data_IF_073207330486
#
_entry.id   IF_073207330486
#
_cell.length_a   1.000
_cell.length_b   1.000
_cell.length_c   1.000
_cell.angle_alpha   90.00
_cell.angle_beta   90.00
_cell.angle_gamma   90.00
#
_symmetry.space_group_name_H-M   'P 1'
#
loop_
_entity.id
_entity.type
_entity.pdbx_description
1 polymer ?
#
# COMPACT_ATOMS: atom_id res chain seq x y z
N UNK A 1 37.61 -44.49 -68.56
CA UNK A 1 36.67 -43.68 -67.93
C UNK A 1 35.95 -44.28 -66.80
N UNK A 2 36.05 -43.71 -65.68
CA UNK A 2 35.62 -43.34 -65.22
C UNK A 2 34.74 -44.92 -64.03
N UNK A 3 35.34 -45.10 -62.73
CA UNK A 3 34.84 -46.18 -61.79
C UNK A 3 34.58 -45.68 -60.59
N UNK A 4 33.42 -45.34 -59.70
CA UNK A 4 33.23 -45.65 -58.26
C UNK A 4 32.69 -44.33 -57.88
N UNK A 5 31.37 -45.23 -57.29
CA UNK A 5 30.91 -45.62 -56.20
C UNK A 5 30.52 -44.38 -55.12
N UNK A 6 29.19 -44.96 -54.26
CA UNK A 6 28.69 -43.82 -53.50
C UNK A 6 29.25 -44.03 -51.86
N UNK A 7 28.92 -43.16 -51.56
CA UNK A 7 29.39 -42.91 -50.11
C UNK A 7 29.54 -41.30 -49.21
N UNK A 8 28.63 -40.57 -48.39
CA UNK A 8 27.86 -40.96 -47.36
C UNK A 8 27.62 -39.94 -46.36
N UNK A 9 26.74 -39.48 -46.50
CA UNK A 9 26.22 -38.09 -45.65
C UNK A 9 25.18 -38.39 -44.68
N UNK A 10 25.76 -39.25 -43.81
CA UNK A 10 24.84 -39.40 -42.50
C UNK A 10 25.15 -38.60 -41.61
N UNK A 11 24.65 -37.55 -41.04
CA UNK A 11 24.55 -36.36 -39.90
C UNK A 11 22.97 -35.93 -39.32
N UNK A 12 22.00 -36.30 -38.94
CA UNK A 12 21.64 -35.96 -37.81
C UNK A 12 20.81 -34.41 -38.57
N UNK A 13 19.34 -34.34 -38.25
CA UNK A 13 18.08 -33.47 -38.20
C UNK A 13 18.17 -33.15 -36.92
N UNK A 14 19.17 -31.77 -36.50
CA UNK A 14 18.87 -30.99 -35.04
C UNK A 14 18.27 -30.25 -34.98
N UNK A 15 16.94 -30.30 -34.26
CA UNK A 15 15.94 -29.97 -33.41
C UNK A 15 15.56 -28.36 -33.87
N UNK A 16 16.49 -27.91 -35.31
CA UNK A 16 15.41 -26.49 -36.03
C UNK A 16 14.44 -26.58 -36.78
N UNK A 17 13.65 -26.08 -36.96
CA UNK A 17 12.29 -26.03 -37.73
C UNK A 17 12.46 -26.84 -39.15
N UNK A 18 11.51 -27.39 -39.48
CA UNK A 18 11.09 -28.33 -41.10
C UNK A 18 11.33 -27.45 -41.72
N UNK A 19 11.73 -27.60 -43.04
CA UNK A 19 12.13 -27.58 -44.30
C UNK A 19 10.75 -26.92 -45.04
N UNK A 20 9.88 -26.77 -44.55
CA UNK A 20 8.66 -26.01 -45.60
C UNK A 20 8.88 -24.51 -45.23
N UNK A 21 10.01 -23.74 -45.29
CA UNK A 21 10.21 -22.02 -44.86
C UNK A 21 9.65 -21.32 -44.36
N UNK A 22 8.96 -21.86 -43.19
CA UNK A 22 8.10 -21.33 -41.97
C UNK A 22 9.63 -21.02 -41.51
N UNK A 23 9.44 -19.14 -41.35
CA UNK A 23 10.47 -18.85 -40.18
C UNK A 23 9.28 -18.46 -39.58
N UNK A 24 9.64 -19.30 -38.04
CA UNK A 24 8.71 -18.86 -36.53
C UNK A 24 9.87 -17.66 -36.39
N UNK A 25 9.22 -16.49 -36.24
CA UNK A 25 9.93 -15.28 -35.37
C UNK A 25 9.61 -15.38 -33.85
N UNK A 26 10.14 -15.13 -33.54
CA UNK A 26 10.72 -15.10 -31.40
C UNK A 26 10.06 -13.95 -31.59
N UNK A 27 8.33 -13.72 -31.29
CA UNK A 27 7.95 -12.14 -30.60
C UNK A 27 8.55 -12.08 -29.16
N UNK A 28 9.04 -11.57 -28.50
CA UNK A 28 9.30 -10.82 -27.30
C UNK A 28 8.19 -9.82 -27.03
N UNK A 29 7.31 -10.17 -26.51
CA UNK A 29 6.34 -9.96 -25.99
C UNK A 29 7.09 -8.82 -24.37
N UNK A 30 7.24 -7.50 -25.25
CA UNK A 30 7.77 -6.01 -24.33
C UNK A 30 6.96 -5.77 -23.30
N UNK A 31 6.97 -6.75 -22.02
CA UNK A 31 6.21 -6.05 -20.51
C UNK A 31 6.77 -4.72 -20.29
N UNK A 32 6.67 -3.60 -20.78
CA UNK A 32 7.30 -2.34 -20.62
C UNK A 32 7.20 -1.71 -19.95
N UNK A 33 7.01 -1.96 -18.58
CA UNK A 33 6.68 -1.30 -17.14
C UNK A 33 7.52 -0.94 -16.25
N UNK A 34 8.02 -0.02 -16.70
CA UNK A 34 9.54 0.30 -15.53
C UNK A 34 9.12 0.92 -14.41
N UNK A 35 10.40 0.03 -13.15
CA UNK A 35 9.90 0.36 -11.72
C UNK A 35 10.06 1.67 -11.58
N UNK A 36 9.62 2.32 -10.90
CA UNK A 36 9.36 4.08 -10.30
C UNK A 36 9.62 3.67 -9.21
N UNK A 37 10.96 4.60 -8.32
CA UNK A 37 11.11 4.78 -7.38
C UNK A 37 10.36 6.08 -6.42
N UNK A 38 10.30 6.00 -4.94
CA UNK A 38 9.71 7.39 -4.24
C UNK A 38 10.80 8.40 -4.33
N UNK A 39 11.71 8.01 -4.68
CA UNK A 39 13.24 9.30 -4.71
C UNK A 39 12.66 9.96 -6.49
N UNK A 40 12.28 8.99 -7.25
CA UNK A 40 12.02 9.87 -8.71
C UNK A 40 10.45 10.67 -8.27
N UNK A 41 10.08 10.80 -7.36
CA UNK A 41 8.85 11.57 -7.43
C UNK A 41 9.43 12.96 -6.67
N UNK A 42 10.42 13.19 -5.68
CA UNK A 42 10.56 13.55 -4.83
C UNK A 42 11.57 14.92 -5.93
N UNK A 43 12.80 13.74 -6.88
CA UNK A 43 13.14 14.86 -7.71
C UNK A 43 12.01 15.18 -8.78
N UNK A 44 11.11 15.35 -9.04
CA UNK A 44 10.53 15.73 -9.69
C UNK A 44 9.17 17.06 -8.95
N UNK A 45 9.32 16.70 -7.33
CA UNK A 45 8.56 17.93 -6.70
C UNK A 45 9.40 17.86 -5.69
N UNK A 46 10.46 18.80 -5.89
CA UNK A 46 11.28 19.25 -4.43
C UNK A 46 10.36 19.69 -3.55
N UNK A 47 10.89 19.12 -2.09
CA UNK A 47 10.53 20.07 -1.03
C UNK A 47 8.69 20.11 -1.18
N UNK A 48 8.41 19.46 -1.72
CA UNK A 48 6.97 19.08 -1.56
C UNK A 48 5.91 17.88 -1.66
N UNK A 49 5.64 17.52 -0.50
CA UNK A 49 4.72 15.88 -0.47
C UNK A 49 3.80 15.83 -1.19
N UNK A 50 3.20 14.76 -1.18
CA UNK A 50 2.63 13.87 -1.66
C UNK A 50 0.91 14.96 -1.72
N UNK A 51 0.68 14.94 -3.36
CA UNK A 51 -0.91 15.77 -3.07
C UNK A 51 -1.98 14.76 -2.88
N UNK A 52 -2.94 15.84 -1.56
CA UNK A 52 -4.06 14.91 -1.86
C UNK A 52 -5.25 15.64 -2.25
N UNK A 53 -6.07 14.93 -2.81
CA UNK A 53 -7.26 16.22 -3.61
C UNK A 53 -8.52 15.57 -2.79
N UNK A 54 -9.10 17.04 -2.60
CA UNK A 54 -9.98 16.49 -1.66
C UNK A 54 -11.12 17.73 -1.47
N UNK A 55 -12.67 17.36 -1.52
CA UNK A 55 -13.94 18.08 -2.24
C UNK A 55 -14.00 19.32 -1.43
N UNK A 56 -14.26 20.91 -1.47
CA UNK A 56 -14.48 22.01 -0.93
C UNK A 56 -15.95 21.20 -0.04
N UNK A 57 -16.01 22.37 1.41
CA UNK A 57 -16.52 22.20 2.06
C UNK A 57 -18.33 22.57 1.43
N UNK A 58 -19.45 21.78 1.69
CA UNK A 58 -20.50 22.64 0.89
C UNK A 58 -20.73 23.47 2.32
N UNK A 59 -21.95 23.95 2.20
CA UNK A 59 -22.18 25.28 3.04
C UNK A 59 -22.95 24.58 4.28
N UNK A 60 -22.37 25.19 5.09
CA UNK A 60 -22.90 24.49 6.73
C UNK A 60 -22.42 23.59 7.02
N UNK A 61 -21.50 22.30 6.46
CA UNK A 61 -20.99 21.48 6.89
C UNK A 61 -20.17 21.62 8.12
N UNK A 62 -20.41 20.90 8.93
CA UNK A 62 -19.40 20.57 10.44
C UNK A 62 -18.87 19.27 10.49
N UNK A 63 -18.16 19.31 11.40
CA UNK A 63 -17.65 18.03 11.73
C UNK A 63 -18.48 17.19 12.46
N UNK A 64 -19.77 17.59 13.15
CA UNK A 64 -20.78 17.07 13.89
C UNK A 64 -21.67 16.68 12.68
N UNK A 65 -21.94 17.63 11.44
CA UNK A 65 -22.62 17.13 10.54
C UNK A 65 -22.07 16.40 9.71
N UNK A 66 -20.97 15.70 9.58
CA UNK A 66 -20.17 14.80 8.79
C UNK A 66 -20.26 13.08 9.79
N UNK A 67 -20.17 12.99 10.84
CA UNK A 67 -20.40 12.45 12.07
C UNK A 67 -21.84 11.92 12.00
N UNK A 68 -22.94 12.95 12.07
CA UNK A 68 -24.37 12.80 11.69
C UNK A 68 -24.40 11.91 10.37
N UNK A 69 -23.89 11.61 9.18
CA UNK A 69 -23.69 11.16 8.14
C UNK A 69 -23.51 10.42 8.14
N UNK A 70 -22.24 9.54 8.88
CA UNK A 70 -21.40 8.83 9.12
C UNK A 70 -22.02 7.21 9.48
N UNK A 71 -21.90 8.36 11.06
CA UNK A 71 -23.10 6.69 11.86
C UNK A 71 -24.36 6.98 11.02
N UNK A 72 -25.14 7.43 10.79
CA UNK A 72 -26.54 7.53 10.86
C UNK A 72 -26.87 6.93 9.47
N UNK A 73 -25.96 6.73 8.36
CA UNK A 73 -26.29 5.96 7.73
C UNK A 73 -26.27 4.68 6.96
N UNK A 74 -25.37 4.21 8.61
CA UNK A 74 -25.73 2.89 9.06
C UNK A 74 -25.19 1.65 7.87
N UNK A 75 -25.74 1.48 6.62
CA UNK A 75 -25.76 0.37 6.11
C UNK A 75 -26.02 0.90 4.79
N UNK A 76 -25.89 2.17 4.57
CA UNK A 76 -26.34 3.45 2.95
C UNK A 76 -24.60 3.46 2.90
N UNK A 77 -24.57 3.80 1.33
CA UNK A 77 -23.21 3.76 0.59
C UNK A 77 -23.47 4.96 1.05
N UNK A 78 -22.05 5.96 1.42
CA UNK A 78 -21.53 6.92 2.01
C UNK A 78 -20.53 7.43 0.61
N UNK A 79 -20.93 8.20 0.09
CA UNK A 79 -19.49 8.95 -0.92
C UNK A 79 -18.52 9.33 -0.27
N UNK A 80 -17.54 8.55 -1.47
CA UNK A 80 -16.29 8.83 -0.92
C UNK A 80 -15.69 10.24 -0.72
N UNK A 81 -15.62 11.36 -1.38
CA UNK A 81 -15.60 12.90 -1.01
C UNK A 81 -16.26 13.18 0.41
N UNK A 82 -16.92 12.53 1.01
CA UNK A 82 -17.68 13.10 2.13
C UNK A 82 -16.48 12.34 2.95
N UNK A 83 -16.18 11.24 2.64
CA UNK A 83 -15.46 10.41 3.96
C UNK A 83 -14.15 11.51 4.05
N UNK A 84 -12.93 11.55 2.34
CA UNK A 84 -11.95 12.06 2.04
C UNK A 84 -12.06 13.37 3.20
N UNK A 85 -13.20 14.16 3.02
CA UNK A 85 -12.91 15.58 3.75
C UNK A 85 -13.34 15.31 5.06
N UNK A 86 -14.28 14.13 6.13
CA UNK A 86 -14.32 13.94 6.85
C UNK A 86 -12.82 13.25 8.20
N UNK A 87 -12.19 12.84 7.14
CA UNK A 87 -10.28 11.66 7.11
C UNK A 87 -9.59 13.64 7.77
N UNK A 88 -10.12 14.26 6.75
CA UNK A 88 -9.05 15.57 6.47
C UNK A 88 -9.25 16.60 7.86
N UNK A 89 -10.30 16.52 8.13
CA UNK A 89 -10.89 17.65 9.18
C UNK A 89 -10.38 16.53 10.64
N UNK A 90 -10.44 15.23 10.75
CA UNK A 90 -9.98 14.71 12.07
C UNK A 90 -7.93 14.92 11.81
N UNK A 91 -7.78 15.21 10.78
CA UNK A 91 -6.10 15.37 11.12
C UNK A 91 -5.77 16.80 11.62
N UNK A 92 -7.14 17.88 11.77
CA UNK A 92 -6.77 19.22 12.69
C UNK A 92 -6.70 18.85 14.05
N UNK A 93 -7.57 17.67 14.80
CA UNK A 93 -7.55 16.69 15.64
C UNK A 93 -6.21 16.07 16.77
N UNK A 94 -5.65 15.72 15.38
CA UNK A 94 -4.12 14.63 15.85
C UNK A 94 -2.89 15.82 15.74
N UNK A 95 -2.54 16.10 16.56
CA UNK A 95 -1.34 16.95 17.40
C UNK A 95 -0.42 16.24 18.41
N UNK A 96 0.58 16.48 17.78
CA UNK A 96 1.31 16.02 18.74
C UNK A 96 3.08 17.12 18.20
N UNK A 97 4.23 17.24 19.41
CA UNK A 97 4.96 17.80 19.15
C UNK A 97 6.09 17.09 18.74
N UNK A 98 7.05 17.48 18.08
CA UNK A 98 8.58 17.06 17.34
C UNK A 98 9.68 17.36 18.62
N UNK A 99 10.10 16.55 19.00
CA UNK A 99 11.04 16.46 19.78
C UNK A 99 12.70 17.00 18.98
N UNK A 100 12.56 16.18 17.50
CA UNK A 100 14.31 16.66 16.65
C UNK A 100 13.13 17.12 15.28
N UNK A 101 14.21 17.58 14.32
CA UNK A 101 13.87 17.75 13.38
C UNK A 101 13.17 16.88 12.02
N UNK A 102 11.90 16.86 11.78
CA UNK A 102 11.45 15.51 10.95
C UNK A 102 11.67 15.82 9.45
N UNK A 103 12.26 15.23 8.60
CA UNK A 103 13.15 15.56 7.26
C UNK A 103 12.81 14.44 6.57
N UNK A 104 11.86 13.79 5.40
CA UNK A 104 12.29 12.75 4.30
C UNK A 104 12.22 13.25 2.94
N UNK A 105 13.17 12.76 2.18
CA UNK A 105 13.24 13.07 1.03
C UNK A 105 13.61 14.55 0.81
N UNK A 106 13.97 15.14 1.34
CA UNK A 106 14.57 16.81 1.28
C UNK A 106 12.75 17.55 1.72
N UNK A 107 11.91 16.99 1.86
CA UNK A 107 10.57 17.54 2.54
C UNK A 107 10.95 17.66 4.04
N UNK A 108 11.00 18.73 4.10
CA UNK A 108 10.98 19.37 5.91
C UNK A 108 9.40 19.50 6.41
N UNK A 109 9.23 17.74 6.93
CA UNK A 109 8.17 18.23 7.49
C UNK A 109 7.56 19.20 8.75
N UNK A 110 8.50 19.27 9.99
CA UNK A 110 8.85 20.14 10.94
C UNK A 110 9.96 20.43 10.98
N UNK A 111 10.23 21.25 11.65
CA UNK A 111 11.60 21.32 13.06
C UNK A 111 11.14 21.21 14.52
N UNK A 112 12.00 20.87 14.79
CA UNK A 112 11.75 20.48 16.39
C UNK A 112 11.23 21.50 17.23
N UNK A 113 10.48 20.83 18.31
CA UNK A 113 9.94 21.68 19.41
C UNK A 113 8.85 22.14 18.59
N UNK A 114 8.24 21.90 17.20
CA UNK A 114 6.71 22.34 16.74
C UNK A 114 5.90 21.42 16.68
N UNK A 115 4.47 21.78 16.95
CA UNK A 115 3.69 21.08 16.55
C UNK A 115 2.91 20.83 15.50
N UNK A 116 2.89 19.08 15.03
CA UNK A 116 2.72 18.73 13.74
C UNK A 116 1.57 17.92 13.90
N UNK A 117 0.81 17.88 12.66
CA UNK A 117 -0.29 17.01 12.40
C UNK A 117 -0.25 16.13 11.36
N UNK A 118 -0.83 15.31 11.25
CA UNK A 118 -0.90 14.57 10.00
C UNK A 118 -0.85 14.86 8.36
N UNK A 119 -1.95 16.41 8.53
CA UNK A 119 -2.09 16.62 7.47
C UNK A 119 -1.01 17.45 6.96
N UNK A 120 0.20 18.13 7.83
CA UNK A 120 1.51 18.42 7.41
C UNK A 120 2.98 17.48 6.47
N UNK A 121 2.32 16.25 6.34
CA UNK A 121 2.88 15.45 5.71
C UNK A 121 2.46 15.65 4.28
N UNK A 122 0.88 16.05 3.81
CA UNK A 122 0.25 15.90 2.45
C UNK A 122 0.77 17.86 1.97
N UNK A 123 0.35 17.60 0.59
CA UNK A 123 0.36 18.91 -0.08
C UNK A 123 -1.69 18.65 -0.58
N UNK A 124 -2.43 19.67 -0.02
CA UNK A 124 -3.87 20.16 -0.11
C UNK A 124 -4.26 21.06 -1.09
N UNK A 125 -4.63 19.47 -2.43
CA UNK A 125 -5.18 20.32 -3.26
C UNK A 125 -6.84 20.39 -3.40
N UNK A 126 -7.59 21.19 -3.36
CA UNK A 126 -9.27 21.73 -3.27
C UNK A 126 -9.72 21.31 -4.35
N UNK A 127 -10.40 20.58 -5.01
CA UNK A 127 -10.91 19.94 -5.95
C UNK A 127 -12.36 19.91 -6.01
N UNK A 128 -13.28 20.22 -7.04
CA UNK A 128 -14.89 20.22 -7.04
C UNK A 128 -15.53 20.93 -5.78
N UNK A 129 -16.88 20.80 -6.32
CA UNK A 129 -17.98 21.12 -4.87
C UNK A 129 -18.29 20.05 -4.11
N UNK A 130 -18.40 20.25 -2.46
CA UNK A 130 -18.84 19.21 -1.88
C UNK A 130 -19.89 18.21 -2.11
N UNK A 131 -19.80 16.80 -2.39
CA UNK A 131 -21.08 16.20 -2.76
C UNK A 131 -22.31 16.47 -1.38
N UNK A 132 -23.64 16.50 -2.18
CA UNK A 132 -24.82 16.69 -1.01
C UNK A 132 -24.88 14.74 -0.30
N UNK A 133 -24.64 15.19 1.09
CA UNK A 133 -25.08 13.80 1.46
C UNK A 133 -26.64 14.33 2.55
N UNK A 134 -27.02 12.81 2.78
CA UNK A 134 -28.23 13.09 3.80
C UNK A 134 -27.97 13.66 5.15
N UNK A 135 -28.07 15.50 5.17
CA UNK A 135 -27.90 15.47 6.34
C UNK A 135 -28.86 14.54 7.68
N UNK A 136 -28.05 13.77 8.41
CA UNK A 136 -28.64 13.44 9.72
C UNK A 136 -28.50 14.43 10.70
N UNK A 137 -29.48 14.16 11.77
CA UNK A 137 -28.97 14.51 12.98
C UNK A 137 -27.69 14.99 13.38
N UNK A 138 -27.35 16.40 13.86
CA UNK A 138 -25.80 16.60 14.01
C UNK A 138 -25.15 15.48 15.24
N UNK A 139 -24.47 14.61 14.59
CA UNK A 139 -23.38 13.26 15.56
C UNK A 139 -23.27 13.95 16.72
N UNK A 140 -22.39 13.26 17.76
CA UNK A 140 -22.22 13.49 18.49
C UNK A 140 -20.46 13.64 18.59
N UNK A 141 -19.86 15.10 18.81
CA UNK A 141 -18.49 15.37 18.55
C UNK A 141 -17.40 14.32 19.20
N UNK A 142 -17.70 13.92 20.39
CA UNK A 142 -17.12 12.54 20.81
C UNK A 142 -17.15 11.31 20.07
N UNK A 143 -18.06 11.09 18.96
CA UNK A 143 -17.81 10.16 18.48
C UNK A 143 -16.92 10.13 17.15
N UNK A 144 -16.11 10.98 17.40
CA UNK A 144 -15.33 11.13 15.96
C UNK A 144 -14.00 10.69 15.27
N UNK A 145 -13.94 9.26 16.58
CA UNK A 145 -12.66 8.44 16.47
C UNK A 145 -13.39 7.35 16.05
N UNK A 146 -14.39 6.75 16.32
CA UNK A 146 -15.37 5.52 16.48
C UNK A 146 -16.04 5.62 14.92
N UNK A 147 -16.11 7.21 14.34
CA UNK A 147 -16.68 7.32 13.08
C UNK A 147 -15.56 7.66 11.99
N UNK A 148 -14.36 8.18 12.68
CA UNK A 148 -12.77 8.03 11.75
C UNK A 148 -12.29 5.94 11.41
N UNK A 149 -12.47 5.18 12.67
CA UNK A 149 -11.96 4.22 12.58
C UNK A 149 -13.15 3.51 11.52
N UNK A 150 -14.58 3.62 11.97
CA UNK A 150 -15.69 3.03 10.47
C UNK A 150 -15.06 3.32 9.46
N UNK A 151 -15.07 4.82 9.11
CA UNK A 151 -14.27 5.46 7.34
C UNK A 151 -13.46 4.43 6.80
N UNK A 152 -12.53 4.72 7.95
CA UNK A 152 -10.83 3.88 7.31
C UNK A 152 -11.35 2.47 7.12
N UNK A 153 -12.27 1.58 8.00
CA UNK A 153 -12.43 0.21 8.03
C UNK A 153 -12.11 -0.44 6.77
N UNK A 154 -12.60 0.18 5.19
CA UNK A 154 -11.84 -0.37 4.16
C UNK A 154 -11.30 -0.92 3.97
N UNK A 155 -10.10 0.35 4.47
CA UNK A 155 -8.74 -0.15 4.10
C UNK A 155 -8.12 -1.78 4.24
N UNK A 156 -8.76 -1.77 5.75
CA UNK A 156 -8.12 -3.19 6.60
C UNK A 156 -9.43 -4.83 5.78
N UNK A 157 -10.19 -4.11 5.87
CA UNK A 157 -10.87 -5.20 5.95
C UNK A 157 -11.76 -5.88 4.71
N UNK A 158 -11.44 -5.07 3.28
CA UNK A 158 -11.42 -5.12 1.75
C UNK A 158 -10.71 -5.78 1.73
N UNK A 159 -9.36 -6.52 2.31
CA UNK A 159 -8.39 -7.65 1.86
C UNK A 159 -8.89 -8.86 1.27
N UNK A 160 -7.80 -9.80 0.31
CA UNK A 160 -8.37 -11.05 0.23
C UNK A 160 -8.00 -12.00 1.07
N UNK A 161 -8.27 -11.92 2.54
CA UNK A 161 -7.91 -12.60 3.64
C UNK A 161 -9.26 -14.08 3.30
N UNK A 162 -8.65 -14.98 3.87
CA UNK A 162 -9.14 -16.17 4.23
C UNK A 162 -10.52 -15.80 5.30
N UNK A 163 -11.83 -16.33 5.14
CA UNK A 163 -13.37 -15.83 5.35
C UNK A 163 -12.72 -15.90 6.89
N UNK A 164 -12.66 -17.00 8.35
CA UNK A 164 -12.55 -17.37 8.91
C UNK A 164 -11.32 -15.90 9.79
N UNK A 165 -10.32 -15.39 9.16
CA UNK A 165 -9.54 -14.45 9.68
C UNK A 165 -9.95 -13.18 9.76
N UNK A 166 -11.12 -13.11 7.78
CA UNK A 166 -11.70 -11.77 7.79
C UNK A 166 -12.94 -11.90 9.19
N UNK A 167 -13.44 -12.88 9.62
CA UNK A 167 -14.55 -12.53 11.35
C UNK A 167 -13.95 -12.47 12.45
N UNK A 168 -12.63 -12.82 12.30
CA UNK A 168 -12.03 -12.66 13.82
C UNK A 168 -11.66 -11.39 13.55
N UNK A 169 -10.62 -11.14 12.59
CA UNK A 169 -10.97 -9.44 12.19
C UNK A 169 -11.87 -8.45 12.25
N UNK A 170 -12.70 -8.71 12.00
CA UNK A 170 -14.07 -7.94 11.68
C UNK A 170 -14.65 -7.79 13.32
N UNK A 171 -14.63 -8.80 14.45
CA UNK A 171 -15.34 -8.70 15.81
C UNK A 171 -13.71 -7.99 16.41
N UNK A 172 -12.45 -7.99 16.02
CA UNK A 172 -11.67 -7.10 16.68
C UNK A 172 -11.79 -5.51 16.93
N UNK A 173 -12.07 -5.98 15.44
CA UNK A 173 -12.88 -4.26 14.74
C UNK A 173 -13.84 -3.52 16.04
N UNK A 174 -14.81 -4.36 15.72
CA UNK A 174 -16.22 -3.47 16.39
C UNK A 174 -15.31 -3.39 17.96
N UNK A 175 -14.91 -4.07 18.76
CA UNK A 175 -14.91 -4.01 19.97
C UNK A 175 -13.47 -2.48 20.39
N UNK A 176 -13.23 -2.27 19.14
CA UNK A 176 -12.04 -1.32 18.82
C UNK A 176 -13.11 0.04 18.84
N UNK A 177 -13.94 -0.18 17.91
CA UNK A 177 -15.31 0.72 17.57
C UNK A 177 -16.28 1.32 19.16
N UNK A 178 -16.05 -0.11 19.55
CA UNK A 178 -17.02 0.26 21.47
C UNK A 178 -16.13 0.88 22.27
N UNK A 179 -14.60 0.49 22.01
CA UNK A 179 -13.81 1.29 22.94
C UNK A 179 -14.07 2.78 22.74
N UNK A 180 -13.93 2.94 21.36
CA UNK A 180 -13.82 4.76 20.74
C UNK A 180 -15.07 5.32 21.16
N UNK A 181 -16.54 4.40 21.37
CA UNK A 181 -17.61 4.90 21.54
C UNK A 181 -17.79 5.09 23.05
N UNK A 182 -17.09 4.31 24.19
CA UNK A 182 -17.17 4.39 25.07
C UNK A 182 -18.80 3.76 25.71
N UNK A 183 -19.28 2.89 24.54
CA UNK A 183 -20.28 1.91 24.94
C UNK A 183 -20.51 1.13 23.58
N UNK A 184 -21.41 0.27 23.95
CA UNK A 184 -21.52 -0.76 22.83
C UNK A 184 -22.31 -0.67 21.71
N UNK A 185 -22.04 -0.84 20.75
CA UNK A 185 -22.80 -0.06 19.10
C UNK A 185 -22.62 -1.21 18.59
N UNK A 186 -24.09 -0.50 17.43
CA UNK A 186 -24.91 -1.94 16.67
C UNK A 186 -24.06 -2.03 15.33
N UNK A 187 -22.59 -0.91 15.25
CA UNK A 187 -21.83 -1.22 13.89
C UNK A 187 -21.44 -2.37 13.21
N UNK A 188 -21.55 -2.39 11.89
CA UNK A 188 -20.99 -3.61 11.57
C UNK A 188 -20.48 -2.67 10.27
N UNK A 189 -18.78 -2.93 11.13
CA UNK A 189 -17.52 -2.44 10.09
C UNK A 189 -17.22 -3.40 9.18
N UNK A 190 -17.60 -4.61 9.13
CA UNK A 190 -17.64 -5.71 8.34
C UNK A 190 -18.41 -5.28 7.01
N UNK A 191 -20.39 -5.18 7.09
CA UNK A 191 -20.77 -4.57 6.32
C UNK A 191 -20.30 -3.76 5.89
N UNK A 192 -19.61 -2.29 6.54
CA UNK A 192 -19.72 -1.10 5.77
C UNK A 192 -18.47 -1.06 5.06
N UNK A 193 -17.34 -2.11 4.94
CA UNK A 193 -16.29 -1.97 4.32
C UNK A 193 -16.67 -2.74 2.97
N UNK A 194 -17.74 -3.93 3.01
CA UNK A 194 -18.12 -4.42 1.73
C UNK A 194 -18.48 -3.62 0.41
N UNK A 195 -19.68 -2.96 1.24
CA UNK A 195 -20.38 -1.44 0.88
C UNK A 195 -19.46 -0.67 0.23
N UNK A 196 -18.27 -0.22 0.60
CA UNK A 196 -17.37 0.76 -0.12
C UNK A 196 -15.87 0.10 -0.14
N UNK A 197 -16.03 -0.95 -1.15
CA UNK A 197 -15.43 -1.76 -1.38
C UNK A 197 -13.88 -1.35 -2.50
N UNK A 198 -14.74 -0.50 -3.30
CA UNK A 198 -14.01 0.78 -4.30
C UNK A 198 -13.30 1.65 -3.48
N UNK A 199 -13.54 2.03 -2.52
CA UNK A 199 -12.84 3.18 -1.55
C UNK A 199 -10.75 2.39 -1.40
N UNK A 200 -10.60 1.19 -1.37
CA UNK A 200 -9.37 0.72 -1.72
C UNK A 200 -8.49 1.18 -2.87
N UNK A 201 -9.66 1.76 -4.17
CA UNK A 201 -8.86 2.15 -4.95
C UNK A 201 -8.39 3.74 -5.28
N UNK A 202 -9.26 3.92 -4.65
CA UNK A 202 -9.13 5.99 -4.14
C UNK A 202 -7.44 5.94 -3.86
N UNK A 203 -7.10 6.80 -4.67
CA UNK A 203 -5.78 7.15 -4.13
C UNK A 203 -5.69 8.04 -2.93
N UNK A 204 -6.54 9.11 -2.80
CA UNK A 204 -6.42 9.94 -2.47
C UNK A 204 -6.69 9.23 -0.62
N UNK A 205 -8.00 8.53 -0.57
CA UNK A 205 -8.38 7.62 0.63
C UNK A 205 -6.61 6.91 1.00
N UNK A 206 -6.15 6.56 0.48
CA UNK A 206 -4.81 5.63 0.67
C UNK A 206 -3.72 6.52 0.78
N UNK A 207 -3.48 7.42 0.14
CA UNK A 207 -3.05 8.91 1.02
C UNK A 207 -2.91 9.15 2.23
N UNK A 208 -4.32 9.48 2.26
CA UNK A 208 -4.38 9.95 4.10
C UNK A 208 -4.60 8.84 5.16
N UNK A 209 -4.76 7.93 4.93
CA UNK A 209 -4.64 6.29 5.68
C UNK A 209 -3.18 6.27 5.62
N UNK A 210 -2.17 5.93 4.82
CA UNK A 210 -0.35 6.28 5.10
C UNK A 210 0.02 7.33 5.68
N UNK A 211 -0.83 8.69 5.70
CA UNK A 211 -0.42 9.62 6.44
C UNK A 211 -0.45 9.25 7.97
N UNK A 212 -1.89 9.24 8.31
CA UNK A 212 -1.94 8.78 9.42
C UNK A 212 -1.45 7.48 10.52
N UNK A 213 -0.83 6.54 9.14
CA UNK A 213 -0.21 5.31 9.74
C UNK A 213 1.32 6.07 10.31
N UNK A 214 1.94 6.96 9.18
CA UNK A 214 3.17 7.52 8.80
C UNK A 214 3.06 8.31 10.20
N UNK A 215 2.58 9.06 10.69
CA UNK A 215 1.96 10.00 12.12
C UNK A 215 2.12 8.97 13.31
N UNK A 216 1.28 8.42 13.52
CA UNK A 216 1.58 7.16 14.61
C UNK A 216 2.31 6.25 14.71
N UNK A 217 3.21 5.83 13.62
CA UNK A 217 4.31 5.36 13.85
C UNK A 217 5.50 6.38 14.28
N UNK A 218 5.70 7.39 13.90
CA UNK A 218 6.27 8.12 14.35
C UNK A 218 5.90 8.32 15.77
N UNK A 219 5.24 8.71 16.44
CA UNK A 219 4.25 9.14 17.88
C UNK A 219 3.51 8.02 18.18
N UNK A 220 4.11 6.61 18.38
CA UNK A 220 3.64 5.38 18.79
C UNK A 220 2.70 5.72 20.35
N UNK A 221 3.42 6.66 21.24
CA UNK A 221 2.64 6.90 22.65
C UNK A 221 1.31 8.30 22.46
N UNK A 222 1.26 8.49 21.10
CA UNK A 222 -0.04 9.19 20.92
C UNK A 222 -1.27 8.87 21.60
N UNK A 223 -2.26 9.45 21.88
CA UNK A 223 -3.70 9.13 22.69
C UNK A 223 -4.55 8.26 21.58
N UNK A 224 -4.22 8.94 20.37
CA UNK A 224 -4.94 7.84 19.19
C UNK A 224 -3.77 6.60 18.19
N UNK A 225 -3.30 6.40 18.97
CA UNK A 225 -2.11 5.23 18.10
C UNK A 225 -2.93 3.99 18.16
N UNK A 226 -3.64 3.81 18.60
CA UNK A 226 -4.88 2.83 18.40
C UNK A 226 -5.72 2.53 17.15
N UNK A 227 -5.27 3.68 16.24
CA UNK A 227 -6.26 4.11 15.42
C UNK A 227 -5.10 3.16 14.29
N UNK A 228 -3.54 3.15 14.64
CA UNK A 228 -2.94 1.80 13.45
C UNK A 228 -4.14 0.71 12.90
N UNK A 229 -4.66 0.26 13.80
CA UNK A 229 -5.37 -1.36 13.68
C UNK A 229 -5.95 -0.44 12.08
N UNK A 230 -6.10 0.83 12.21
CA UNK A 230 -6.34 0.69 10.71
C UNK A 230 -6.19 0.90 9.91
N UNK A 231 -4.95 1.46 9.98
CA UNK A 231 -3.99 1.95 8.48
C UNK A 231 -2.67 1.45 8.25
N UNK A 232 -2.43 0.44 9.20
CA UNK A 232 -0.87 -0.41 9.63
C UNK A 232 -1.09 -1.03 8.33
N UNK A 233 -1.68 -1.70 7.42
CA UNK A 233 -1.93 -2.15 5.98
C UNK A 233 -1.22 -1.09 5.18
N UNK A 234 -1.32 -0.08 5.25
CA UNK A 234 -0.75 1.14 4.17
C UNK A 234 1.10 0.81 4.29
N UNK A 235 1.16 0.35 5.44
CA UNK A 235 2.28 0.46 5.85
C UNK A 235 3.57 -0.91 4.47
N UNK A 236 4.46 -0.44 4.01
CA UNK A 236 5.02 -1.69 2.98
C UNK A 236 4.12 -2.40 2.31
N UNK A 237 2.81 -1.40 2.00
CA UNK A 237 2.07 -2.28 0.68
C UNK A 237 2.53 -2.01 -0.41
N UNK A 238 2.59 -3.00 -0.77
CA UNK A 238 3.24 -3.26 -2.68
C UNK A 238 4.75 -3.85 -2.55
N UNK A 239 5.20 -3.83 -0.86
CA UNK A 239 6.83 -4.41 -1.01
C UNK A 239 6.94 -5.52 -0.54
N UNK A 240 5.88 -6.59 -0.66
CA UNK A 240 5.94 -7.95 -0.63
C UNK A 240 7.75 -8.28 -0.57
N UNK A 241 8.29 -8.04 -1.83
CA UNK A 241 10.24 -8.87 -2.06
C UNK A 241 10.78 -8.50 -0.69
N UNK A 242 10.38 -7.05 -0.59
CA UNK A 242 11.54 -6.31 0.73
C UNK A 242 11.27 -7.10 1.85
N UNK A 243 9.95 -7.78 2.52
CA UNK A 243 9.27 -8.25 3.25
C UNK A 243 9.71 -9.82 3.43
N UNK A 244 9.96 -10.14 2.28
CA UNK A 244 10.20 -11.78 2.09
C UNK A 244 11.58 -11.43 2.32
N UNK A 245 12.69 -10.74 2.12
CA UNK A 245 14.14 -10.90 1.90
C UNK A 245 14.36 -10.68 3.27
N UNK A 246 13.72 -9.57 3.69
CA UNK A 246 13.95 -9.84 5.46
C UNK A 246 13.71 -10.94 6.03
N UNK A 247 12.74 -11.23 5.68
CA UNK A 247 12.21 -13.15 6.84
C UNK A 247 13.46 -14.02 6.22
N UNK A 248 13.98 -14.28 5.17
CA UNK A 248 14.92 -15.08 4.62
C UNK A 248 15.89 -14.74 5.36
N UNK A 249 16.71 -13.15 5.68
CA UNK A 249 17.84 -13.35 6.09
C UNK A 249 17.42 -13.36 7.30
N UNK A 250 16.33 -13.72 7.86
CA UNK A 250 15.82 -13.93 9.92
C UNK A 250 15.81 -15.33 10.02
N UNK A 251 15.65 -16.02 8.96
CA UNK A 251 15.38 -17.11 9.19
C UNK A 251 16.78 -17.91 9.16
N UNK A 252 17.36 -17.84 8.03
CA UNK A 252 18.90 -17.99 7.66
C UNK A 252 19.96 -17.75 8.42
N UNK A 253 19.77 -16.43 9.50
CA UNK A 253 20.93 -15.82 10.60
C UNK A 253 21.81 -15.00 9.25
N UNK A 254 21.34 -15.44 8.17
CA UNK A 254 22.63 -13.87 7.62
C UNK A 254 22.46 -13.15 7.10
N UNK A 255 24.16 -12.00 6.53
CA UNK A 255 23.86 -10.84 6.46
C UNK A 255 23.35 -10.88 4.97
N UNK A 256 22.69 -9.97 4.32
CA UNK A 256 22.67 -9.19 2.70
C UNK A 256 23.95 -9.90 2.46
N UNK A 257 25.24 -9.45 2.36
CA UNK A 257 26.26 -9.63 1.78
C UNK A 257 26.09 -11.33 1.83
N UNK A 258 26.42 -12.17 2.31
CA UNK A 258 25.85 -13.40 2.25
C UNK A 258 25.28 -14.25 1.70
N UNK A 259 23.53 -13.54 2.10
CA UNK A 259 22.67 -14.23 1.17
C UNK A 259 22.70 -14.00 -0.22
N UNK A 260 23.63 -12.62 -0.74
CA UNK A 260 23.73 -12.74 -2.21
C UNK A 260 24.57 -13.95 -2.79
N UNK A 261 25.60 -14.23 -1.77
CA UNK A 261 26.44 -15.38 -2.46
C UNK A 261 25.59 -16.84 -3.16
N UNK A 262 24.45 -17.11 -2.11
CA UNK A 262 23.70 -17.97 -2.49
C UNK A 262 22.50 -17.74 -3.67
N UNK A 263 22.72 -16.43 -4.33
CA UNK A 263 21.72 -16.53 -5.80
C UNK A 263 22.18 -16.89 -6.60
N UNK A 264 22.03 -17.70 -7.26
CA UNK A 264 22.64 -18.20 -8.13
C UNK A 264 21.57 -18.25 -9.33
N UNK A 265 20.54 -17.69 -9.69
CA UNK A 265 19.81 -16.88 -10.86
C UNK A 265 20.01 -15.76 -10.98
N UNK A 266 20.72 -15.44 -12.68
CA UNK A 266 20.42 -13.75 -13.20
C UNK A 266 19.28 -13.41 -12.47
N UNK A 267 17.98 -13.37 -13.17
CA UNK A 267 16.55 -13.33 -13.05
C UNK A 267 16.37 -12.69 -11.88
N UNK A 268 16.83 -13.52 -10.69
CA UNK A 268 16.51 -12.65 -8.88
C UNK A 268 17.88 -11.86 -8.85
N UNK A 269 19.14 -12.02 -9.29
CA UNK A 269 20.12 -11.13 -9.35
C UNK A 269 19.42 -9.61 -9.77
N UNK A 270 18.67 -9.46 -10.86
CA UNK A 270 18.02 -8.58 -11.35
C UNK A 270 16.80 -7.29 -10.35
N UNK A 271 16.67 -9.24 -9.76
CA UNK A 271 14.83 -8.28 -8.88
C UNK A 271 15.88 -8.08 -7.30
N UNK A 272 16.81 -8.51 -7.11
CA UNK A 272 17.44 -7.95 -5.57
C UNK A 272 18.46 -6.72 -6.24
N UNK A 273 18.93 -6.23 -7.42
CA UNK A 273 19.55 -4.82 -7.70
C UNK A 273 18.12 -3.83 -7.51
N UNK A 274 16.88 -4.23 -8.24
CA UNK A 274 15.76 -3.12 -8.46
C UNK A 274 15.36 -2.93 -6.58
N UNK A 275 15.41 -4.04 -5.94
CA UNK A 275 14.85 -4.05 -4.24
C UNK A 275 16.31 -3.30 -3.45
N UNK A 276 17.19 -3.66 -3.51
CA UNK A 276 18.82 -3.03 -3.01
C UNK A 276 19.22 -1.69 -3.52
N UNK A 277 18.12 -1.32 -4.74
CA UNK A 277 18.36 0.09 -5.23
C UNK A 277 18.77 1.30 -4.37
N UNK A 278 19.91 1.67 -4.12
CA UNK A 278 20.33 2.27 -2.96
C UNK A 278 19.56 3.76 -2.29
N UNK A 279 18.36 4.09 -3.21
CA UNK A 279 17.41 4.99 -2.87
C UNK A 279 16.48 4.49 -2.55
N UNK A 280 16.56 3.09 -2.32
CA UNK A 280 14.91 2.76 -1.27
C UNK A 280 15.33 2.07 -0.06
N UNK A 281 17.01 1.59 0.25
CA UNK A 281 17.17 1.25 1.25
C UNK A 281 16.90 2.16 2.43
N UNK A 282 17.77 3.51 1.80
CA UNK A 282 17.98 5.08 2.57
C UNK A 282 15.92 5.41 2.60
N UNK A 283 15.79 4.70 1.84
CA UNK A 283 13.82 5.19 2.22
C UNK A 283 13.16 4.60 3.08
N UNK A 284 13.18 3.35 2.95
CA UNK A 284 12.73 2.38 3.88
C UNK A 284 13.11 3.00 5.54
N UNK A 285 14.18 3.48 5.67
CA UNK A 285 14.39 4.38 6.65
C UNK A 285 13.59 5.63 6.91
N UNK A 286 12.90 5.94 5.50
CA UNK A 286 12.52 7.46 5.63
C UNK A 286 11.12 7.54 5.25
N UNK A 287 10.08 8.17 6.10
CA UNK A 287 8.87 7.60 6.36
C UNK A 287 7.50 7.59 4.73
N UNK A 288 7.67 7.82 3.59
CA UNK A 288 7.22 8.59 2.85
C UNK A 288 6.49 7.52 1.94
N UNK A 289 7.61 6.19 1.56
CA UNK A 289 7.53 5.31 0.40
C UNK A 289 5.55 4.77 0.65
N UNK A 290 5.19 4.85 1.68
CA UNK A 290 4.04 4.40 2.08
C UNK A 290 3.23 5.52 1.44
N UNK A 291 3.49 6.71 1.02
CA UNK A 291 2.52 7.59 1.03
C UNK A 291 2.32 8.22 -1.00
N UNK A 292 3.57 7.90 -1.13
CA UNK A 292 3.69 7.52 -2.59
C UNK A 292 3.08 6.79 -3.74
N UNK A 293 2.15 5.79 -3.06
CA UNK A 293 1.38 5.01 -3.22
C UNK A 293 0.55 5.17 -5.00
N UNK A 294 1.15 5.23 -5.99
CA UNK A 294 0.60 4.92 -7.29
C UNK A 294 0.44 3.30 -6.94
N UNK A 295 -0.20 2.51 -7.59
CA UNK A 295 -0.18 1.43 -8.16
C UNK A 295 1.80 1.43 -8.48
N UNK A 296 2.61 0.74 -7.92
CA UNK A 296 3.10 0.21 -9.30
C UNK A 296 2.54 -0.56 -10.04
N UNK A 297 2.10 0.05 -11.09
CA UNK A 297 1.54 -0.07 -11.83
C UNK A 297 2.83 -0.53 -12.75
N UNK A 298 3.21 -2.10 -12.97
CA UNK A 298 4.58 -2.04 -13.45
C UNK A 298 4.96 -3.48 -12.50
N UNK A 299 4.71 -3.64 -11.45
CA UNK A 299 4.00 -4.65 -10.62
C UNK A 299 2.81 -5.19 -10.72
N UNK A 300 2.06 -5.44 -11.78
CA UNK A 300 1.80 -6.76 -12.07
C UNK A 300 2.49 -7.37 -11.13
N UNK A 301 2.40 -7.71 -9.71
CA UNK A 301 3.54 -9.20 -9.46
C UNK A 301 3.92 -10.11 -10.47
N UNK A 302 4.53 -10.28 -11.31
CA UNK A 302 5.24 -10.76 -11.95
C UNK A 302 4.92 -12.45 -11.33
N UNK A 303 2.85 -12.47 -12.07
CA UNK A 303 1.90 -13.34 -11.92
C UNK A 303 2.75 -14.18 -10.24
N UNK A 304 1.62 -14.40 -9.28
CA UNK A 304 2.33 -15.34 -8.20
C UNK A 304 3.63 -16.30 -8.31
N UNK A 305 3.07 -17.27 -9.86
CA UNK A 305 4.19 -18.09 -10.26
C UNK A 305 5.31 -17.36 -10.57
N UNK A 306 5.89 -16.14 -10.64
CA UNK A 306 7.50 -15.57 -10.55
C UNK A 306 8.28 -15.16 -9.51
N UNK A 307 7.60 -14.72 -8.49
CA UNK A 307 7.60 -14.45 -6.83
C UNK A 307 7.84 -15.98 -6.46
N UNK A 308 6.89 -16.68 -6.80
CA UNK A 308 6.56 -18.43 -6.50
C UNK A 308 7.88 -18.84 -7.25
N UNK A 309 9.03 -18.70 -7.89
CA UNK A 309 10.38 -18.84 -7.86
C UNK A 309 11.35 -18.76 -6.83
N UNK A 310 11.00 -17.04 -6.12
CA UNK A 310 12.05 -17.05 -4.74
C UNK A 310 11.36 -17.69 -3.64
N UNK A 311 9.51 -17.95 -3.87
CA UNK A 311 8.91 -18.82 -2.62
C UNK A 311 9.34 -20.51 -2.78
N UNK A 312 9.27 -20.84 -4.41
CA UNK A 312 9.65 -22.45 -4.75
C UNK A 312 11.22 -22.77 -4.41
N UNK A 313 11.92 -22.14 -3.94
CA UNK A 313 13.65 -22.13 -4.31
C UNK A 313 13.60 -21.98 -2.32
N UNK A 314 12.36 -21.48 -1.81
CA UNK A 314 12.96 -21.13 0.10
C UNK A 314 11.40 -22.03 0.43
N UNK A 315 10.73 -22.65 0.00
CA UNK A 315 10.03 -23.74 0.72
C UNK A 315 10.17 -24.85 -0.10
N UNK A 316 11.00 -25.18 -1.00
CA UNK A 316 11.63 -26.70 -1.15
C UNK A 316 12.69 -26.92 -0.38
N UNK A 317 13.24 -26.41 0.67
CA UNK A 317 14.39 -26.77 1.92
C UNK A 317 13.30 -27.30 3.02
N UNK A 318 12.21 -26.88 3.52
CA UNK A 318 11.39 -27.44 4.04
C UNK A 318 10.84 -28.47 3.85
N UNK A 319 10.59 -28.86 2.67
CA UNK A 319 9.76 -29.97 2.32
C UNK A 319 10.75 -31.77 1.84
N UNK A 320 12.50 -31.31 2.05
CA UNK A 320 13.11 -32.15 1.85
C UNK A 320 13.78 -32.63 3.59
N UNK A 321 13.42 -32.52 4.33
CA UNK A 321 13.30 -33.56 5.64
C UNK A 321 11.89 -34.27 5.77
#
# INVERSE_FOLDING_TARGET
MAVNQARADNTNPTRRGREDGFRVENYNLEDGQEVTYASAYFARNPGVGPAVRIPRSGPGETLETLIGAILGAGQNVIDIGVALRYIWLCFGKITSRLDERWESHGVVIGPAGTDITPSNLLSLVEEGEGEQYAGGNPGNANQWLRALALVLSPIRLNTQLRREYLDALTLKYKATLEEFAGVRVNDSPGTFALQHSGWNQNINNLRLAAALDMFLFRFKEHEVSKMRFCTVTCRFRDCAGVSDLRFILKIWGLSMVEFAQWVWTASIVDDLERILHPLVLYAIHRQYEALLQKPILGLRQPEPARLCALHWVCESPGLLN
#
